data_IF_723415000588
#
_entry.id   IF_723415000588
#
_cell.length_a   1.000
_cell.length_b   1.000
_cell.length_c   1.000
_cell.angle_alpha   90.00
_cell.angle_beta   90.00
_cell.angle_gamma   90.00
#
_symmetry.space_group_name_H-M   'P 1'
#
loop_
_entity.id
_entity.type
_entity.pdbx_description
1 polymer ?
#
# COMPACT_ATOMS: atom_id res chain seq x y z
N UNK A 1 28.72 4.87 23.39
CA UNK A 1 29.23 6.00 22.67
C UNK A 1 28.10 6.26 21.66
N UNK A 2 27.54 5.29 20.78
CA UNK A 2 26.80 6.21 19.83
C UNK A 2 25.46 6.36 20.29
N UNK A 3 24.95 6.22 21.38
CA UNK A 3 23.23 6.06 21.56
C UNK A 3 23.05 7.41 22.39
N UNK A 4 24.49 7.98 22.26
CA UNK A 4 24.22 9.68 23.35
C UNK A 4 24.66 10.97 22.38
N UNK A 5 24.58 10.53 21.28
CA UNK A 5 25.07 11.49 19.91
C UNK A 5 23.11 12.03 19.40
N UNK A 6 22.65 10.44 19.48
CA UNK A 6 21.35 10.98 18.87
C UNK A 6 20.46 11.75 19.92
N UNK A 7 20.37 11.53 20.80
CA UNK A 7 20.07 12.00 22.06
C UNK A 7 20.65 13.84 22.00
N UNK A 8 21.64 14.34 21.67
CA UNK A 8 21.98 15.55 21.45
C UNK A 8 21.81 16.16 20.37
N UNK A 9 21.68 15.39 19.43
CA UNK A 9 21.03 16.19 18.12
C UNK A 9 19.33 16.75 18.52
N UNK A 10 18.75 15.73 19.02
CA UNK A 10 17.43 15.92 19.09
C UNK A 10 17.11 17.29 20.02
N UNK A 11 17.98 17.68 20.74
CA UNK A 11 18.06 18.30 21.94
C UNK A 11 18.24 19.66 21.34
N UNK A 12 18.90 19.52 20.03
CA UNK A 12 19.39 21.06 19.74
C UNK A 12 18.40 21.69 18.75
N UNK A 13 17.36 21.09 18.66
CA UNK A 13 16.10 21.59 17.69
C UNK A 13 15.25 22.06 18.39
N UNK A 14 15.17 22.36 19.42
CA UNK A 14 13.98 22.79 20.52
C UNK A 14 14.38 24.37 21.16
N UNK A 15 15.12 24.49 20.53
CA UNK A 15 15.00 26.00 20.93
C UNK A 15 14.05 26.99 20.12
N UNK A 16 13.56 28.12 20.97
CA UNK A 16 12.54 28.90 20.17
C UNK A 16 11.32 28.61 19.64
N UNK A 17 10.22 28.30 20.37
CA UNK A 17 8.95 28.36 19.67
C UNK A 17 8.47 29.32 20.75
N UNK A 18 8.35 30.74 19.96
CA UNK A 18 7.92 31.76 20.40
C UNK A 18 6.40 31.80 19.81
N UNK A 19 5.20 32.09 20.29
CA UNK A 19 4.30 32.31 19.84
C UNK A 19 3.76 33.46 19.36
N UNK A 20 3.84 33.20 17.83
CA UNK A 20 3.92 34.12 16.52
C UNK A 20 2.10 34.59 16.78
N UNK A 21 1.72 36.08 16.90
CA UNK A 21 0.01 36.14 16.61
C UNK A 21 -0.05 35.84 15.22
N UNK A 22 -1.28 35.63 15.23
CA UNK A 22 -2.14 35.15 13.79
C UNK A 22 -1.88 36.14 13.09
N UNK A 23 -1.04 36.86 11.73
CA UNK A 23 -1.35 37.40 10.74
C UNK A 23 -1.62 36.97 9.37
N UNK A 24 -2.51 37.97 8.51
CA UNK A 24 -3.28 36.56 7.49
C UNK A 24 -2.11 37.53 6.45
N UNK A 25 -1.01 37.03 5.78
CA UNK A 25 -0.46 37.23 4.80
C UNK A 25 -0.77 36.23 3.61
N UNK A 26 -1.11 37.06 2.54
CA UNK A 26 -1.82 36.87 1.05
C UNK A 26 -0.16 36.08 0.96
N UNK A 27 1.08 36.16 0.75
CA UNK A 27 1.99 35.91 0.57
C UNK A 27 1.84 34.36 0.51
N UNK A 28 1.20 33.73 1.45
CA UNK A 28 1.24 32.46 1.80
C UNK A 28 0.66 31.46 1.47
N UNK A 29 -0.16 32.18 0.16
CA UNK A 29 -1.22 31.76 -1.08
C UNK A 29 -0.80 31.61 -2.36
N UNK A 30 0.60 32.13 -2.09
CA UNK A 30 1.08 32.58 -3.59
C UNK A 30 1.95 31.39 -4.19
N UNK A 31 1.54 30.80 -5.35
CA UNK A 31 2.51 29.47 -5.81
C UNK A 31 4.07 30.00 -5.33
N UNK A 32 4.63 29.06 -4.85
CA UNK A 32 6.22 29.49 -4.42
C UNK A 32 7.13 28.92 -5.35
N UNK A 33 7.91 29.99 -5.95
CA UNK A 33 8.24 29.17 -6.96
C UNK A 33 9.19 28.09 -7.00
N UNK A 34 9.45 27.32 -5.55
CA UNK A 34 10.22 26.60 -5.08
C UNK A 34 9.71 26.13 -3.81
N UNK A 35 9.41 25.18 -4.14
CA UNK A 35 9.17 24.32 -2.33
C UNK A 35 10.59 23.28 -2.00
N UNK A 36 10.58 23.17 -1.04
CA UNK A 36 11.61 21.93 -0.42
C UNK A 36 10.86 21.73 1.19
N UNK A 37 10.33 20.14 1.18
CA UNK A 37 9.61 19.53 1.96
C UNK A 37 10.28 18.39 2.33
N UNK A 38 10.26 17.76 3.42
CA UNK A 38 10.56 16.55 3.95
C UNK A 38 10.37 15.84 5.13
N UNK A 39 10.68 14.71 5.34
CA UNK A 39 10.76 14.29 6.72
C UNK A 39 11.76 12.89 7.41
N UNK A 40 12.13 12.92 8.13
CA UNK A 40 12.81 11.96 8.93
C UNK A 40 12.26 11.20 9.97
N UNK A 41 11.80 9.74 9.62
CA UNK A 41 11.10 8.57 10.82
C UNK A 41 12.02 7.57 11.47
N UNK A 42 12.22 7.79 12.40
CA UNK A 42 12.53 6.66 13.31
C UNK A 42 11.20 5.73 13.33
N UNK A 43 11.45 4.48 12.92
CA UNK A 43 10.42 3.40 13.55
C UNK A 43 11.44 2.31 14.03
N UNK A 44 10.60 1.86 15.19
CA UNK A 44 10.97 0.55 16.88
C UNK A 44 9.86 -0.34 16.21
N UNK A 45 10.49 -1.76 15.84
CA UNK A 45 9.28 -2.84 15.79
C UNK A 45 9.77 -4.06 17.10
N UNK A 46 8.95 -4.61 17.56
CA UNK A 46 9.00 -5.73 18.41
C UNK A 46 8.10 -6.90 17.45
N UNK A 47 8.96 -7.85 16.76
CA UNK A 47 8.04 -8.49 16.43
C UNK A 47 7.98 -9.94 17.38
N UNK A 48 6.61 -10.81 17.87
CA UNK A 48 6.46 -12.21 18.23
C UNK A 48 6.70 -13.03 16.84
N UNK A 49 8.16 -13.69 16.66
CA UNK A 49 8.56 -14.68 15.67
C UNK A 49 7.38 -16.20 15.94
N UNK A 50 7.37 -16.62 14.90
CA UNK A 50 7.04 -18.25 15.02
C UNK A 50 8.56 -18.90 14.34
N UNK A 51 9.21 -19.19 15.48
CA UNK A 51 10.57 -19.47 14.88
C UNK A 51 10.70 -21.10 14.97
N UNK A 52 9.77 -22.12 14.80
CA UNK A 52 9.34 -23.10 14.07
C UNK A 52 8.57 -23.31 12.91
N UNK A 53 8.46 -22.00 12.48
CA UNK A 53 7.61 -21.89 11.03
C UNK A 53 8.29 -22.47 9.97
N UNK A 54 7.43 -22.53 8.85
CA UNK A 54 8.20 -23.07 7.23
C UNK A 54 8.36 -21.37 7.53
N UNK A 55 7.49 -20.39 7.52
CA UNK A 55 7.87 -19.31 6.90
C UNK A 55 9.05 -18.60 7.61
N UNK A 56 9.85 -18.95 8.94
CA UNK A 56 10.64 -18.73 9.73
C UNK A 56 11.82 -18.87 8.97
N UNK A 57 12.04 -19.93 8.43
CA UNK A 57 13.13 -21.41 7.92
C UNK A 57 13.57 -20.80 6.54
N UNK A 58 12.17 -20.24 6.09
CA UNK A 58 12.28 -19.85 4.39
C UNK A 58 13.01 -18.00 4.68
N UNK A 59 12.91 -17.55 5.63
CA UNK A 59 13.17 -16.26 6.05
C UNK A 59 14.79 -16.32 5.96
N UNK A 60 14.85 -16.73 6.89
CA UNK A 60 16.26 -17.21 7.73
C UNK A 60 16.49 -18.78 7.65
N UNK A 61 17.73 -19.18 6.58
CA UNK A 61 17.47 -20.48 6.65
C UNK A 61 19.14 -20.80 6.82
N UNK A 62 19.67 -19.96 7.86
CA UNK A 62 20.71 -20.50 8.50
C UNK A 62 20.74 -20.07 10.12
N UNK A 63 19.33 -19.64 10.19
CA UNK A 63 19.59 -19.09 11.78
C UNK A 63 18.65 -19.81 12.46
N UNK A 64 19.19 -19.86 14.02
CA UNK A 64 18.51 -20.84 15.24
C UNK A 64 17.06 -20.22 15.01
N UNK A 65 16.06 -21.10 15.28
CA UNK A 65 14.69 -20.60 15.94
C UNK A 65 14.74 -19.29 16.71
N UNK A 66 13.83 -18.58 16.95
CA UNK A 66 13.74 -17.30 17.21
C UNK A 66 12.48 -17.00 17.87
N UNK A 67 12.38 -16.53 19.24
CA UNK A 67 10.83 -16.00 20.07
C UNK A 67 10.80 -14.83 19.71
N UNK A 68 11.52 -13.73 19.39
CA UNK A 68 11.72 -12.46 19.72
C UNK A 68 13.11 -11.49 18.91
N UNK A 69 12.48 -10.58 18.02
CA UNK A 69 12.82 -10.10 16.99
C UNK A 69 13.02 -8.42 17.10
N UNK A 70 13.72 -7.65 17.35
CA UNK A 70 13.82 -6.19 17.58
C UNK A 70 14.54 -5.62 16.24
N UNK A 71 13.63 -4.85 15.54
CA UNK A 71 14.26 -3.95 14.54
C UNK A 71 14.28 -2.30 14.91
N UNK A 72 15.42 -1.95 14.02
CA UNK A 72 14.57 -0.50 14.16
C UNK A 72 14.74 0.03 12.24
N UNK A 73 13.86 0.69 11.92
CA UNK A 73 14.05 1.55 10.44
C UNK A 73 14.43 2.72 10.86
N UNK A 74 15.20 3.49 9.83
CA UNK A 74 15.19 5.21 9.62
C UNK A 74 14.81 5.25 8.44
N UNK A 75 13.91 6.46 8.15
CA UNK A 75 13.29 6.51 6.52
C UNK A 75 13.94 8.03 6.64
N UNK A 76 14.55 8.95 5.60
CA UNK A 76 14.04 10.45 5.25
C UNK A 76 13.45 9.89 3.90
N UNK A 77 12.56 10.86 3.71
CA UNK A 77 12.26 11.59 2.74
C UNK A 77 12.11 12.47 2.29
N UNK A 78 12.62 13.19 1.17
CA UNK A 78 12.84 14.43 0.40
C UNK A 78 11.86 14.73 -0.80
N UNK A 79 11.36 16.00 -0.50
CA UNK A 79 10.34 16.71 -1.63
C UNK A 79 11.03 17.99 -2.27
N UNK A 80 11.32 17.60 -3.61
CA UNK A 80 10.92 19.57 -4.18
C UNK A 80 10.06 19.65 -5.17
N UNK A 81 9.47 20.61 -5.52
CA UNK A 81 8.87 21.25 -6.54
C UNK A 81 9.18 22.45 -6.63
N UNK A 82 9.41 22.82 -8.52
CA UNK A 82 8.99 24.17 -8.77
C UNK A 82 8.00 24.63 -9.99
N UNK A 83 7.58 25.47 -9.71
CA UNK A 83 6.40 25.49 -10.52
C UNK A 83 7.02 27.37 -11.74
N UNK A 84 6.82 26.99 -12.32
CA UNK A 84 7.70 27.53 -14.02
C UNK A 84 6.35 27.74 -14.55
N UNK A 85 5.94 29.38 -15.17
CA UNK A 85 4.62 29.22 -15.53
C UNK A 85 3.28 27.83 -15.70
N UNK A 86 3.31 27.56 -16.36
CA UNK A 86 2.57 26.40 -17.07
C UNK A 86 3.15 25.09 -16.29
N UNK A 87 4.53 24.80 -16.28
CA UNK A 87 5.27 23.65 -15.76
C UNK A 87 5.10 23.69 -14.58
N UNK A 88 5.16 22.62 -14.13
CA UNK A 88 5.66 22.49 -12.86
C UNK A 88 7.08 20.95 -12.70
N UNK A 89 7.71 20.99 -11.82
CA UNK A 89 8.66 19.86 -11.89
C UNK A 89 9.06 19.42 -10.53
N UNK A 90 8.62 17.93 -10.12
CA UNK A 90 8.73 18.09 -9.03
C UNK A 90 9.54 16.71 -8.98
N UNK A 91 9.72 16.42 -7.96
CA UNK A 91 10.78 14.80 -7.39
C UNK A 91 10.00 14.89 -5.89
N UNK A 92 10.54 13.25 -5.53
CA UNK A 92 9.88 12.79 -3.87
C UNK A 92 10.97 11.41 -4.25
N UNK A 93 11.70 11.82 -3.23
CA UNK A 93 12.94 10.32 -2.63
C UNK A 93 12.77 10.17 -1.51
N UNK A 94 13.32 8.74 -1.28
CA UNK A 94 13.46 8.03 -0.04
C UNK A 94 14.59 7.25 0.56
N UNK A 95 15.22 7.64 1.56
CA UNK A 95 16.36 6.71 1.78
C UNK A 95 16.02 5.82 2.85
N UNK A 96 16.19 4.35 3.44
CA UNK A 96 15.68 4.08 4.53
C UNK A 96 17.22 3.40 4.98
N UNK A 97 17.63 2.87 6.44
CA UNK A 97 18.37 1.75 6.89
C UNK A 97 17.76 0.96 8.07
N UNK A 98 17.75 0.10 7.57
CA UNK A 98 16.68 -1.04 8.49
C UNK A 98 18.36 -1.77 9.35
N UNK A 99 17.67 -2.67 10.96
CA UNK A 99 19.01 -2.78 11.21
C UNK A 99 18.53 -4.02 12.08
N UNK A 100 18.61 -4.71 12.56
CA UNK A 100 18.44 -6.18 13.52
C UNK A 100 19.58 -6.89 13.42
N UNK A 101 19.33 -7.84 14.62
CA UNK A 101 19.85 -8.99 14.64
C UNK A 101 20.13 -9.84 13.97
N UNK A 102 19.46 -9.91 12.43
CA UNK A 102 19.45 -10.83 11.46
C UNK A 102 19.96 -10.26 9.93
N UNK A 103 19.56 -8.96 10.26
CA UNK A 103 20.01 -7.96 8.96
C UNK A 103 20.29 -6.19 9.35
N UNK A 104 21.41 -6.22 8.65
CA UNK A 104 21.82 -4.92 8.49
C UNK A 104 21.70 -4.08 6.80
N UNK A 105 20.63 -3.41 6.47
CA UNK A 105 20.36 -3.24 5.55
C UNK A 105 20.32 -1.17 4.97
N UNK A 106 21.18 -0.93 3.93
CA UNK A 106 20.93 0.28 3.82
C UNK A 106 19.92 0.36 2.09
N UNK A 107 19.22 1.39 2.08
CA UNK A 107 18.84 1.71 0.57
C UNK A 107 19.51 3.36 -0.06
N UNK A 108 20.39 3.37 -0.33
CA UNK A 108 20.52 4.64 -0.51
C UNK A 108 18.85 5.11 -1.28
N UNK A 109 19.16 7.07 -1.51
CA UNK A 109 17.62 7.70 -1.98
C UNK A 109 17.16 7.11 -3.52
N UNK A 110 16.34 6.37 -3.18
CA UNK A 110 15.24 6.37 -4.30
C UNK A 110 14.61 6.90 -4.63
N UNK A 111 14.47 7.29 -5.87
CA UNK A 111 12.95 8.28 -6.31
C UNK A 111 11.96 7.44 -6.29
N UNK A 112 10.70 8.06 -5.47
CA UNK A 112 9.75 7.34 -5.21
C UNK A 112 8.65 7.71 -6.56
N UNK A 113 8.13 8.99 -6.74
CA UNK A 113 7.94 10.09 -7.48
C UNK A 113 8.79 10.64 -8.34
N UNK A 114 8.63 11.25 -9.08
CA UNK A 114 8.99 12.84 -9.56
C UNK A 114 8.58 12.96 -11.48
N UNK A 115 9.00 13.83 -11.96
CA UNK A 115 9.14 14.21 -13.20
C UNK A 115 8.22 15.76 -13.95
N UNK A 116 7.73 15.45 -14.50
CA UNK A 116 7.39 17.41 -15.67
C UNK A 116 5.54 17.07 -15.59
N UNK A 117 5.11 18.27 -15.36
CA UNK A 117 3.84 18.26 -15.38
C UNK A 117 3.40 19.49 -16.59
N UNK A 118 2.82 19.52 -17.39
CA UNK A 118 2.61 20.77 -18.26
C UNK A 118 0.96 20.85 -18.46
N UNK A 119 0.76 22.10 -18.42
CA UNK A 119 -0.96 22.64 -18.06
C UNK A 119 -1.31 23.15 -19.33
N UNK A 120 -1.82 22.18 -20.77
CA UNK A 120 -1.69 22.74 -21.69
C UNK A 120 -2.68 23.26 -22.32
N UNK A 121 -3.88 23.54 -21.23
CA UNK A 121 -5.04 24.88 -21.38
C UNK A 121 -5.74 24.26 -19.87
N UNK A 122 -7.01 24.61 -20.20
CA UNK A 122 -8.39 24.72 -19.38
C UNK A 122 -8.96 23.24 -19.79
N UNK A 123 -8.37 22.61 -18.00
CA UNK A 123 -8.68 21.18 -17.97
C UNK A 123 -7.56 20.08 -18.30
N UNK A 124 -6.92 20.53 -19.36
CA UNK A 124 -5.65 19.78 -19.81
C UNK A 124 -4.30 19.91 -19.30
N UNK A 125 -4.22 18.22 -19.10
CA UNK A 125 -2.89 18.49 -18.16
C UNK A 125 -1.81 17.16 -19.11
N UNK A 126 -0.73 17.29 -19.47
CA UNK A 126 0.39 16.16 -19.81
C UNK A 126 1.48 16.08 -18.70
N UNK A 127 1.47 15.08 -18.13
CA UNK A 127 2.41 14.61 -17.06
C UNK A 127 3.34 13.36 -17.80
N UNK A 128 5.15 13.49 -17.74
CA UNK A 128 5.72 12.57 -18.43
C UNK A 128 7.10 12.42 -16.63
N UNK A 129 7.07 11.36 -16.24
CA UNK A 129 7.61 10.74 -15.67
C UNK A 129 7.50 9.40 -14.48
N UNK A 130 7.87 9.34 -13.06
CA UNK A 130 7.49 8.14 -12.12
C UNK A 130 6.46 8.84 -11.31
N UNK A 131 5.12 7.90 -11.29
CA UNK A 131 3.65 8.66 -11.04
C UNK A 131 3.16 7.54 -10.30
N UNK A 132 2.67 7.95 -9.18
CA UNK A 132 1.29 7.09 -8.46
C UNK A 132 0.33 7.37 -9.18
N UNK A 133 -0.52 6.36 -9.69
CA UNK A 133 -1.58 6.63 -9.96
C UNK A 133 -2.72 5.73 -8.96
N UNK A 134 -3.68 6.40 -8.22
CA UNK A 134 -4.77 5.70 -7.48
C UNK A 134 -6.22 5.88 -8.22
N UNK A 135 -6.06 3.86 -8.34
CA UNK A 135 -7.35 4.16 -9.15
C UNK A 135 -8.48 3.23 -8.41
N UNK A 136 -9.58 2.88 -8.05
CA UNK A 136 -10.12 2.25 -7.40
C UNK A 136 -10.74 3.06 -6.10
N UNK A 137 -12.31 2.95 -5.69
CA UNK A 137 -12.66 3.53 -4.22
C UNK A 137 -11.98 2.58 -2.62
N UNK A 138 -11.46 1.32 -2.76
CA UNK A 138 -11.59 1.16 -1.54
C UNK A 138 -10.36 0.78 -1.06
N UNK A 139 -10.66 0.76 0.57
CA UNK A 139 -9.66 1.53 1.34
C UNK A 139 -8.16 0.69 1.75
N UNK A 140 -8.41 -0.68 1.80
CA UNK A 140 -7.53 -1.55 2.31
C UNK A 140 -6.98 -2.08 1.07
N UNK A 141 -7.69 -2.40 0.37
CA UNK A 141 -7.68 -3.24 -1.52
C UNK A 141 -8.59 -3.00 -2.19
N UNK A 142 -7.85 -2.91 -3.46
CA UNK A 142 -8.16 -2.39 -4.77
C UNK A 142 -8.31 -3.49 -6.04
N UNK A 143 -9.43 -3.78 -5.86
CA UNK A 143 -9.30 -4.68 -7.50
C UNK A 143 -9.13 -4.18 -9.15
N UNK A 144 -9.60 -2.76 -9.30
CA UNK A 144 -9.33 -1.99 -10.49
C UNK A 144 -8.00 -1.22 -10.53
N UNK A 145 -6.91 -1.20 -9.30
CA UNK A 145 -5.04 -0.80 -9.59
C UNK A 145 -5.06 -1.35 -10.48
N UNK A 146 -5.14 -1.31 -12.04
CA UNK A 146 -4.44 -1.80 -13.06
C UNK A 146 -3.03 -1.21 -13.43
N UNK A 147 -2.63 -0.01 -12.86
CA UNK A 147 -1.65 0.64 -13.48
C UNK A 147 -0.83 1.52 -12.46
N UNK A 148 -1.24 0.88 -10.74
CA UNK A 148 -0.20 1.04 -9.69
C UNK A 148 -0.21 -0.14 -8.99
N UNK A 149 1.18 0.18 -7.85
CA UNK A 149 1.95 -0.69 -7.37
C UNK A 149 0.78 -0.96 -6.48
N UNK A 150 0.60 -2.83 -5.99
CA UNK A 150 -0.24 -3.16 -4.77
C UNK A 150 -0.27 -2.16 -3.12
N UNK A 151 -1.44 -1.81 -3.21
CA UNK A 151 -1.63 -1.50 -1.24
C UNK A 151 -1.39 -2.29 -0.30
N UNK A 152 -0.29 -2.01 0.84
CA UNK A 152 -0.31 -2.78 1.60
C UNK A 152 -1.75 -2.72 2.54
N UNK A 153 -2.09 -3.70 2.77
CA UNK A 153 -3.53 -3.68 3.38
C UNK A 153 -3.18 -3.18 5.09
N UNK A 154 -1.76 -4.08 5.59
CA UNK A 154 -1.50 -3.60 6.67
C UNK A 154 -1.26 -2.14 7.29
N UNK A 155 -0.83 -1.38 5.83
CA UNK A 155 -0.56 0.39 6.28
C UNK A 155 -1.07 0.96 4.71
N UNK A 156 -2.82 0.91 4.41
CA UNK A 156 -2.55 1.18 3.33
C UNK A 156 -2.72 2.79 2.89
N UNK A 157 -2.06 3.37 3.87
CA UNK A 157 -1.97 4.62 3.32
C UNK A 157 -0.86 5.11 3.36
N UNK A 158 0.31 3.95 3.30
CA UNK A 158 2.12 3.80 2.78
C UNK A 158 1.62 4.38 1.64
N UNK A 159 3.12 5.64 1.65
CA UNK A 159 3.77 5.47 0.45
C UNK A 159 3.83 4.70 -0.44
N UNK A 160 3.68 4.85 -1.50
CA UNK A 160 3.76 3.88 -2.88
C UNK A 160 4.61 4.73 -3.67
N UNK A 161 5.74 3.65 -4.08
CA UNK A 161 6.31 3.81 -5.84
C UNK A 161 6.09 4.18 -6.37
N UNK A 162 6.23 5.03 -7.56
CA UNK A 162 5.49 5.09 -8.90
C UNK A 162 5.43 4.45 -10.12
N UNK A 163 5.59 3.78 -11.45
CA UNK A 163 5.97 3.80 -12.46
C UNK A 163 6.23 4.71 -13.39
N UNK A 164 7.50 4.67 -13.73
CA UNK A 164 7.65 5.85 -15.14
C UNK A 164 6.34 5.23 -15.85
N UNK A 165 6.24 6.42 -16.75
CA UNK A 165 4.59 6.70 -17.41
C UNK A 165 4.54 8.49 -18.16
N UNK A 166 3.69 8.12 -18.94
CA UNK A 166 3.21 9.41 -19.69
C UNK A 166 2.07 8.89 -19.75
N UNK A 167 1.13 10.55 -19.13
CA UNK A 167 -0.22 10.67 -18.85
C UNK A 167 -0.68 12.03 -19.88
N UNK A 168 -1.83 11.76 -20.03
CA UNK A 168 -2.87 12.85 -20.35
C UNK A 168 -4.13 13.00 -19.85
N UNK A 169 -4.27 13.92 -19.23
CA UNK A 169 -5.23 14.26 -18.19
C UNK A 169 -6.33 15.15 -18.95
N UNK A 170 -7.56 15.33 -19.29
CA UNK A 170 -8.71 16.06 -19.74
C UNK A 170 -9.88 16.14 -18.65
N UNK A 171 -10.48 17.26 -18.48
CA UNK A 171 -11.85 17.13 -17.32
C UNK A 171 -12.34 18.57 -17.60
N UNK A 172 -13.61 18.40 -17.74
CA UNK A 172 -14.81 19.13 -17.54
C UNK A 172 -15.60 19.14 -17.51
N UNK A 173 -15.90 20.35 -16.43
CA UNK A 173 -17.30 20.51 -15.77
C UNK A 173 -18.55 20.43 -16.58
N UNK A 174 -19.84 20.02 -16.26
CA UNK A 174 -20.93 20.15 -17.53
C UNK A 174 -22.21 20.10 -16.49
N UNK A 175 -22.53 21.56 -17.29
CA UNK A 175 -24.39 21.23 -16.97
C UNK A 175 -25.14 20.06 -16.88
N UNK A 176 -26.27 19.84 -15.59
CA UNK A 176 -26.75 19.01 -16.11
C UNK A 176 -26.93 17.33 -14.71
N UNK A 177 -27.57 16.73 -15.07
CA UNK A 177 -27.30 15.23 -14.35
C UNK A 177 -25.79 14.57 -14.48
N UNK A 178 -24.94 15.06 -15.78
CA UNK A 178 -23.54 14.58 -15.18
C UNK A 178 -23.41 15.75 -15.33
N UNK A 179 -22.30 16.06 -13.76
CA UNK A 179 -21.66 17.72 -13.51
C UNK A 179 -20.00 17.33 -14.18
N UNK A 180 -19.60 16.42 -13.96
CA UNK A 180 -18.10 15.98 -14.48
C UNK A 180 -18.12 15.33 -15.60
N UNK A 181 -17.44 15.27 -16.32
CA UNK A 181 -16.07 14.61 -16.99
C UNK A 181 -15.21 14.82 -17.19
N UNK A 182 -14.03 13.31 -16.93
CA UNK A 182 -12.57 13.11 -17.02
C UNK A 182 -12.18 12.27 -17.76
N UNK A 183 -11.58 12.32 -18.56
CA UNK A 183 -10.47 10.92 -19.43
C UNK A 183 -8.98 11.79 -18.99
N UNK A 184 -8.44 10.39 -18.50
CA UNK A 184 -7.06 9.69 -18.37
C UNK A 184 -6.20 9.03 -19.22
N UNK A 185 -5.88 9.22 -19.66
CA UNK A 185 -5.14 8.11 -21.04
C UNK A 185 -3.58 7.83 -20.42
N UNK A 186 -2.76 6.54 -20.12
CA UNK A 186 -1.60 6.66 -19.78
C UNK A 186 -1.04 5.46 -20.78
N UNK A 187 0.72 5.87 -20.78
CA UNK A 187 1.46 4.48 -21.27
C UNK A 187 2.27 4.32 -20.62
N UNK A 188 2.41 3.47 -20.08
CA UNK A 188 3.65 2.60 -18.73
C UNK A 188 4.31 1.70 -19.98
N UNK A 189 5.76 2.29 -20.06
CA UNK A 189 6.55 0.85 -20.86
C UNK A 189 6.81 0.16 -19.79
N UNK A 190 7.13 -0.71 -20.10
CA UNK A 190 8.25 -1.56 -19.50
C UNK A 190 9.32 -2.71 -20.02
N UNK A 191 10.72 -2.73 -19.54
CA UNK A 191 12.01 -3.40 -19.84
C UNK A 191 12.68 -3.99 -18.89
N UNK A 192 13.54 -4.91 -18.69
CA UNK A 192 13.70 -5.62 -17.87
C UNK A 192 14.55 -4.62 -16.79
N UNK A 193 14.57 -3.47 -16.75
CA UNK A 193 14.96 -2.44 -16.07
C UNK A 193 14.10 -1.33 -15.60
N UNK A 194 13.19 -0.72 -16.38
CA UNK A 194 11.93 0.05 -16.36
C UNK A 194 10.71 -0.38 -15.82
N UNK A 195 10.44 -0.11 -14.76
CA UNK A 195 9.25 -0.92 -14.29
C UNK A 195 9.18 -2.55 -14.36
N UNK A 196 10.67 -2.44 -13.83
CA UNK A 196 10.54 -4.57 -14.05
C UNK A 196 9.60 -5.59 -13.39
N UNK A 197 8.94 -5.07 -12.16
CA UNK A 197 8.16 -5.15 -11.23
C UNK A 197 6.58 -4.97 -11.56
N UNK A 198 6.29 -4.22 -12.51
CA UNK A 198 5.21 -4.71 -13.74
C UNK A 198 5.16 -5.78 -14.86
N UNK A 199 6.19 -5.83 -15.18
CA UNK A 199 6.69 -6.62 -16.29
C UNK A 199 7.95 -6.46 -16.48
N UNK A 200 8.60 -7.53 -16.83
CA UNK A 200 10.58 -8.21 -17.44
C UNK A 200 10.14 -8.03 -19.04
N UNK A 201 9.38 -7.65 -20.18
CA UNK A 201 9.60 -8.06 -21.19
C UNK A 201 9.49 -6.85 -21.81
N UNK A 202 9.80 -6.26 -23.10
CA UNK A 202 9.79 -5.00 -23.52
C UNK A 202 8.67 -4.61 -24.00
N UNK A 203 7.36 -4.33 -23.27
CA UNK A 203 5.90 -3.78 -23.57
C UNK A 203 5.99 -2.44 -23.78
N UNK A 204 4.87 -1.79 -24.23
CA UNK A 204 4.18 -0.88 -23.79
C UNK A 204 2.44 -0.89 -23.71
N UNK A 205 2.19 -0.88 -22.17
CA UNK A 205 1.05 -0.90 -21.32
C UNK A 205 0.26 -0.01 -21.90
N UNK A 206 -0.80 0.67 -22.43
CA UNK A 206 -1.98 1.23 -22.54
C UNK A 206 -3.37 1.31 -21.52
N UNK A 207 -3.40 2.30 -20.83
CA UNK A 207 -4.30 2.41 -20.58
C UNK A 207 -5.15 3.60 -20.23
N UNK A 208 -6.20 3.42 -19.88
CA UNK A 208 -7.21 4.64 -19.93
C UNK A 208 -8.41 4.88 -18.37
N UNK A 209 -8.82 5.53 -18.31
CA UNK A 209 -9.75 5.75 -17.31
C UNK A 209 -10.92 7.24 -17.86
N UNK A 210 -11.88 6.52 -17.72
CA UNK A 210 -13.50 7.68 -17.78
C UNK A 210 -13.59 8.00 -16.77
N UNK A 211 -13.87 8.94 -16.18
CA UNK A 211 -14.37 9.50 -14.60
C UNK A 211 -15.87 9.97 -15.04
N UNK A 212 -16.90 9.77 -14.43
CA UNK A 212 -18.39 10.76 -14.52
C UNK A 212 -18.61 11.15 -13.23
N UNK A 213 -19.28 12.39 -12.94
CA UNK A 213 -19.95 12.74 -11.79
C UNK A 213 -21.55 12.59 -12.33
N UNK A 214 -21.75 11.44 -11.91
CA UNK A 214 -23.27 11.52 -12.70
C UNK A 214 -24.00 10.76 -11.57
N UNK A 215 -24.97 11.60 -11.33
CA UNK A 215 -26.46 11.56 -10.45
C UNK A 215 -25.91 11.83 -8.99
N UNK A 216 -25.30 12.65 -8.89
CA UNK A 216 -24.17 12.50 -7.19
C UNK A 216 -23.40 11.10 -7.13
N UNK A 217 -23.49 10.70 -8.07
CA UNK A 217 -22.16 9.57 -7.92
C UNK A 217 -20.98 9.56 -8.64
N UNK A 218 -20.13 9.26 -8.17
CA UNK A 218 -18.90 9.12 -8.48
C UNK A 218 -18.54 7.68 -9.39
N UNK A 219 -18.13 7.82 -10.76
CA UNK A 219 -18.07 6.37 -11.37
C UNK A 219 -16.90 6.47 -12.18
N UNK A 220 -15.90 5.56 -12.11
CA UNK A 220 -15.03 5.12 -12.66
C UNK A 220 -15.02 4.38 -13.73
N UNK A 221 -14.82 4.18 -15.34
CA UNK A 221 -14.71 3.79 -16.12
C UNK A 221 -12.80 2.59 -16.58
N UNK A 222 -12.74 1.85 -16.85
CA UNK A 222 -11.51 1.28 -16.87
C UNK A 222 -11.01 0.43 -17.89
N UNK A 223 -9.72 0.70 -18.24
CA UNK A 223 -9.34 -0.30 -19.53
C UNK A 223 -7.93 -0.58 -19.33
N UNK A 224 -7.33 -1.40 -19.57
CA UNK A 224 -5.80 -1.73 -19.53
C UNK A 224 -5.45 -2.91 -20.74
N UNK A 225 -4.57 -2.38 -21.63
CA UNK A 225 -4.71 -3.12 -22.74
C UNK A 225 -3.51 -4.09 -22.55
N UNK A 226 -3.78 -5.13 -23.26
CA UNK A 226 -2.35 -6.50 -23.21
C UNK A 226 -0.97 -5.55 -23.75
N UNK A 227 -0.39 -6.44 -22.66
CA UNK A 227 1.20 -6.20 -22.41
C UNK A 227 2.07 -6.86 -21.89
N UNK A 228 2.65 -6.11 -21.49
CA UNK A 228 3.68 -7.06 -19.69
C UNK A 228 2.45 -7.74 -19.07
N UNK A 229 1.10 -7.54 -18.58
CA UNK A 229 0.09 -7.80 -17.96
C UNK A 229 -0.89 -8.19 -19.28
N UNK A 230 -1.85 -8.80 -18.64
CA UNK A 230 -3.18 -9.19 -19.62
C UNK A 230 -3.89 -8.30 -19.76
N UNK A 231 -5.21 -8.17 -20.39
CA UNK A 231 -5.85 -6.97 -20.92
C UNK A 231 -6.71 -6.97 -19.75
N UNK A 232 -7.36 -5.98 -19.22
CA UNK A 232 -8.07 -5.66 -17.91
C UNK A 232 -9.47 -4.60 -18.29
N UNK A 233 -10.20 -4.74 -17.85
CA UNK A 233 -11.34 -3.94 -17.92
C UNK A 233 -11.79 -3.72 -16.03
N UNK A 234 -12.16 -2.81 -16.17
CA UNK A 234 -12.63 -2.10 -14.60
C UNK A 234 -13.68 -1.00 -14.61
N UNK A 235 -14.56 -0.84 -13.72
CA UNK A 235 -15.29 -0.24 -12.83
C UNK A 235 -15.28 -0.23 -11.42
N UNK A 236 -15.26 1.17 -11.10
CA UNK A 236 -16.00 1.51 -9.90
C UNK A 236 -16.75 2.42 -10.04
N UNK A 237 -17.60 2.54 -8.32
CA UNK A 237 -18.74 3.73 -8.08
C UNK A 237 -17.81 4.14 -6.45
N UNK A 238 -18.80 5.70 -6.37
CA UNK A 238 -18.77 5.11 -4.83
C UNK A 238 -20.30 6.84 -4.99
N UNK A 239 -20.86 6.85 -4.11
CA UNK A 239 -22.00 7.25 -3.67
C UNK A 239 -22.56 7.51 -2.02
N UNK A 240 -22.67 8.90 -1.75
CA UNK A 240 -23.22 9.07 -0.32
C UNK A 240 -24.34 9.02 -0.09
N UNK A 241 -24.98 7.93 -0.03
CA UNK A 241 -26.90 7.41 0.40
C UNK A 241 -27.14 8.98 1.39
N UNK A 242 -26.48 8.86 2.59
CA UNK A 242 -26.77 10.19 3.44
C UNK A 242 -25.67 10.49 3.88
N UNK A 243 -25.31 12.40 4.40
CA UNK A 243 -24.29 12.50 4.79
C UNK A 243 -23.44 11.75 5.77
N UNK A 244 -23.77 10.85 6.35
CA UNK A 244 -23.43 10.12 6.97
C UNK A 244 -23.03 8.40 6.71
N UNK A 245 -23.62 8.41 5.52
CA UNK A 245 -23.25 6.93 5.42
C UNK A 245 -23.19 6.65 3.26
N UNK A 246 -21.75 6.19 3.41
CA UNK A 246 -21.52 6.05 1.55
C UNK A 246 -21.38 4.73 1.74
N UNK A 247 -21.55 4.09 0.30
CA UNK A 247 -21.47 2.98 -0.19
C UNK A 247 -20.89 3.10 -1.72
N UNK A 248 -19.35 2.13 -1.37
CA UNK A 248 -18.57 2.22 -2.46
C UNK A 248 -18.58 0.72 -3.32
N UNK A 249 -17.89 0.49 -4.76
CA UNK A 249 -17.81 -0.65 -5.06
C UNK A 249 -16.71 -0.50 -5.78
N UNK A 250 -16.22 -1.75 -6.66
CA UNK A 250 -15.04 -2.50 -7.66
C UNK A 250 -15.52 -3.29 -8.58
N UNK A 251 -15.20 -3.48 -9.59
CA UNK A 251 -15.39 -4.77 -10.50
C UNK A 251 -14.54 -4.73 -11.50
N UNK A 252 -13.40 -5.88 -11.34
CA UNK A 252 -12.60 -6.08 -12.09
C UNK A 252 -12.98 -7.60 -13.14
N UNK A 253 -12.14 -7.44 -14.33
CA UNK A 253 -12.41 -8.64 -15.37
C UNK A 253 -10.60 -8.97 -15.83
N UNK A 254 -10.38 -9.48 -15.64
CA UNK A 254 -8.55 -9.96 -16.88
C UNK A 254 -8.78 -11.04 -17.41
N UNK A 255 -8.53 -10.94 -19.06
CA UNK A 255 -8.58 -11.73 -19.32
C UNK A 255 -7.32 -12.91 -19.44
N UNK A 256 -7.49 -14.27 -19.80
CA UNK A 256 -6.41 -15.14 -19.65
C UNK A 256 -5.10 -14.86 -18.61
N UNK A 257 -5.80 -14.70 -17.14
CA UNK A 257 -4.87 -14.94 -16.33
C UNK A 257 -4.13 -15.83 -15.98
N UNK A 258 -2.98 -15.06 -15.71
CA UNK A 258 -2.20 -17.16 -14.93
C UNK A 258 -3.04 -16.95 -13.78
N UNK A 259 -3.38 -18.45 -13.47
CA UNK A 259 -3.65 -18.90 -11.85
C UNK A 259 -2.69 -20.03 -11.76
N UNK A 260 -1.84 -20.19 -10.81
CA UNK A 260 -0.56 -20.87 -10.41
C UNK A 260 -1.27 -21.71 -9.29
N UNK A 261 -0.72 -22.76 -8.97
CA UNK A 261 -0.91 -23.61 -7.94
C UNK A 261 -0.18 -24.51 -7.90
N UNK A 262 0.19 -24.52 -6.38
CA UNK A 262 1.25 -26.03 -6.10
C UNK A 262 0.69 -26.88 -4.71
N UNK A 263 1.01 -27.87 -5.28
CA UNK A 263 0.45 -29.14 -4.71
C UNK A 263 1.69 -29.30 -3.22
N UNK A 264 1.04 -30.36 -2.54
CA UNK A 264 1.98 -30.74 -1.24
C UNK A 264 3.65 -31.32 -1.89
N UNK A 265 3.36 -31.61 -3.18
CA UNK A 265 4.67 -32.38 -3.59
C UNK A 265 5.56 -31.25 -3.85
N UNK A 266 5.11 -29.97 -3.82
CA UNK A 266 5.77 -28.63 -4.49
C UNK A 266 5.59 -29.20 -6.54
N UNK A 267 4.79 -29.65 -6.92
CA UNK A 267 4.44 -29.98 -8.59
C UNK A 267 3.76 -28.22 -8.29
N UNK A 268 3.72 -28.00 -9.75
CA UNK A 268 3.02 -26.48 -10.03
C UNK A 268 2.08 -26.99 -11.44
N UNK A 269 1.36 -26.03 -10.90
CA UNK A 269 0.11 -26.36 -12.06
C UNK A 269 0.06 -25.03 -12.25
N UNK A 270 -0.33 -24.79 -13.83
CA UNK A 270 -0.64 -23.00 -14.39
C UNK A 270 -1.51 -23.18 -15.47
N UNK A 271 -2.68 -22.40 -15.07
CA UNK A 271 -4.11 -22.47 -16.20
C UNK A 271 -3.94 -20.95 -16.66
N UNK A 272 -4.48 -20.83 -17.67
CA UNK A 272 -4.95 -19.53 -18.30
C UNK A 272 -6.05 -19.36 -18.13
N UNK A 273 -7.05 -18.99 -17.09
CA UNK A 273 -8.08 -18.64 -16.66
C UNK A 273 -8.44 -16.71 -17.32
N UNK A 274 -10.10 -16.41 -17.40
CA UNK A 274 -10.37 -15.18 -17.14
C UNK A 274 -10.59 -15.00 -15.82
N UNK A 275 -10.00 -14.04 -15.33
CA UNK A 275 -10.73 -13.85 -13.75
C UNK A 275 -11.08 -12.65 -13.21
N UNK A 276 -12.67 -12.98 -12.38
CA UNK A 276 -13.29 -11.55 -11.93
C UNK A 276 -12.82 -11.31 -11.15
N UNK A 277 -12.39 -10.12 -10.12
CA UNK A 277 -12.59 -9.75 -8.88
C UNK A 277 -13.63 -8.77 -8.32
N UNK A 278 -13.91 -8.30 -7.41
CA UNK A 278 -14.68 -7.28 -7.25
C UNK A 278 -14.69 -6.69 -5.55
N UNK A 279 -14.91 -5.78 -5.04
CA UNK A 279 -14.88 -5.07 -3.86
C UNK A 279 -16.78 -4.43 -3.38
N UNK A 280 -16.95 -4.68 -2.57
CA UNK A 280 -18.18 -3.95 -1.83
C UNK A 280 -17.78 -3.73 -0.78
N UNK A 281 -18.35 -2.36 -0.56
CA UNK A 281 -17.51 -1.38 0.52
C UNK A 281 -18.86 -0.68 1.47
N UNK A 282 -18.79 -0.54 2.31
CA UNK A 282 -19.60 0.96 3.07
C UNK A 282 -18.58 1.66 4.05
N UNK A 283 -18.68 3.41 4.17
CA UNK A 283 -18.28 4.51 5.31
C UNK A 283 -19.38 4.66 5.94
N UNK A 284 -19.30 4.44 7.03
CA UNK A 284 -20.66 5.21 7.88
C UNK A 284 -19.88 6.06 9.40
N UNK A 285 -20.15 7.28 9.51
CA UNK A 285 -19.86 8.05 10.22
C UNK A 285 -20.97 8.06 11.49
N UNK A 286 -20.81 7.79 12.49
CA UNK A 286 -21.38 7.94 13.94
C UNK A 286 -21.86 9.25 14.16
N UNK A 287 -22.95 9.57 15.15
CA UNK A 287 -23.21 10.61 16.06
C UNK A 287 -21.76 11.37 17.06
N UNK A 288 -20.99 9.97 17.70
CA UNK A 288 -19.97 10.16 18.72
C UNK A 288 -18.65 10.00 17.91
N UNK A 289 -18.63 10.64 16.31
CA UNK A 289 -17.37 10.88 15.45
C UNK A 289 -16.76 9.60 15.15
N UNK A 290 -17.46 9.11 15.52
CA UNK A 290 -16.54 7.40 15.25
C UNK A 290 -16.71 6.82 13.63
N UNK A 291 -15.51 6.60 13.23
CA UNK A 291 -15.60 6.65 11.48
C UNK A 291 -15.26 5.03 11.23
N UNK A 292 -16.51 4.00 10.39
CA UNK A 292 -16.89 2.69 10.29
C UNK A 292 -16.29 2.38 8.96
N UNK A 293 -15.64 1.37 8.42
CA UNK A 293 -15.32 1.31 7.22
C UNK A 293 -15.46 0.03 6.90
N UNK A 294 -16.22 -1.02 6.04
CA UNK A 294 -16.11 -2.44 6.07
C UNK A 294 -16.02 -2.91 4.87
N UNK A 295 -15.24 -3.61 4.26
CA UNK A 295 -15.09 -4.07 3.04
C UNK A 295 -15.13 -5.81 2.62
N UNK A 296 -15.96 -6.13 1.75
CA UNK A 296 -15.94 -7.21 1.51
C UNK A 296 -14.75 -7.57 -0.28
N UNK A 297 -13.87 -8.24 -0.36
CA UNK A 297 -13.27 -8.29 -1.37
C UNK A 297 -13.10 -9.32 -1.99
N UNK A 298 -13.45 -9.63 -3.17
CA UNK A 298 -13.30 -10.73 -3.91
C UNK A 298 -12.17 -10.72 -4.60
N UNK A 299 -11.13 -12.06 -5.15
CA UNK A 299 -10.11 -11.89 -6.05
C UNK A 299 -10.18 -13.33 -6.92
N UNK A 300 -10.92 -13.54 -8.10
CA UNK A 300 -11.15 -14.90 -8.92
C UNK A 300 -9.63 -15.47 -8.97
N UNK A 301 -8.62 -15.00 -9.22
CA UNK A 301 -7.58 -14.96 -9.18
C UNK A 301 -6.25 -15.83 -7.89
N UNK A 302 -7.04 -15.27 -6.48
CA UNK A 302 -6.32 -15.80 -5.76
C UNK A 302 -6.65 -17.51 -5.45
N UNK A 303 -5.77 -17.19 -4.34
CA UNK A 303 -5.74 -18.98 -3.89
C UNK A 303 -6.94 -19.09 -3.02
N UNK A 304 -7.32 -20.66 -3.42
CA UNK A 304 -8.47 -21.01 -2.44
C UNK A 304 -8.05 -21.84 -1.13
N UNK A 305 -8.51 -21.79 -0.02
CA UNK A 305 -8.27 -22.37 0.95
C UNK A 305 -7.56 -23.75 0.93
N UNK A 306 -8.13 -24.80 -0.25
CA UNK A 306 -7.13 -26.07 -0.48
C UNK A 306 -5.95 -25.56 -1.51
N UNK A 307 -5.51 -25.27 -1.91
CA UNK A 307 -4.60 -24.77 -2.98
C UNK A 307 -3.50 -23.81 -1.31
N UNK A 308 -4.00 -22.95 -0.94
CA UNK A 308 -2.66 -22.51 0.40
C UNK A 308 -2.52 -23.38 1.29
N UNK A 309 -3.67 -24.05 1.75
CA UNK A 309 -3.02 -25.21 2.19
C UNK A 309 -2.04 -26.13 1.87
N UNK A 310 -2.21 -26.79 0.36
CA UNK A 310 -1.44 -27.49 0.10
C UNK A 310 0.20 -26.73 0.10
N UNK A 311 0.29 -25.75 -0.36
CA UNK A 311 1.43 -24.81 -0.77
C UNK A 311 2.03 -24.35 0.93
N UNK A 312 1.19 -24.33 1.54
CA UNK A 312 1.61 -24.54 2.97
C UNK A 312 2.04 -25.66 3.45
N UNK A 313 1.76 -26.92 3.11
CA UNK A 313 2.05 -28.25 3.48
C UNK A 313 3.70 -28.44 2.64
N UNK A 314 3.61 -28.65 1.62
CA UNK A 314 4.78 -28.44 0.74
C UNK A 314 6.27 -27.17 1.17
N UNK A 315 5.42 -26.46 1.87
CA UNK A 315 6.75 -25.42 2.57
C UNK A 315 7.02 -25.91 4.14
N UNK A 316 6.31 -26.51 4.38
CA UNK A 316 6.45 -27.50 5.97
C UNK A 316 7.52 -28.41 5.43
N UNK A 317 7.13 -29.15 4.84
CA UNK A 317 8.28 -30.59 4.34
C UNK A 317 9.45 -29.92 3.61
N UNK A 318 9.30 -28.72 2.86
CA UNK A 318 10.87 -28.24 2.19
C UNK A 318 11.62 -27.74 2.73
N UNK A 319 11.11 -27.25 4.01
CA UNK A 319 11.97 -26.05 4.96
C UNK A 319 12.59 -27.28 5.98
N UNK A 320 11.93 -28.42 6.42
CA UNK A 320 12.63 -28.96 7.54
C UNK A 320 13.91 -28.91 7.44
N UNK A 321 14.58 -29.22 8.19
CA UNK A 321 16.40 -29.44 8.80
C UNK A 321 17.10 -30.44 7.67
N UNK A 322 16.25 -31.64 7.53
CA UNK A 322 16.20 -32.71 7.06
C UNK A 322 16.30 -32.77 5.62
N UNK A 323 15.82 -31.80 5.18
CA UNK A 323 15.36 -31.47 3.24
C UNK A 323 16.17 -31.22 2.73
N UNK A 324 16.46 -32.21 1.54
CA UNK A 324 17.31 -31.85 0.14
C UNK A 324 17.24 -30.40 -0.07
N UNK A 325 18.76 -30.52 -0.70
CA UNK A 325 19.11 -29.29 -0.97
C UNK A 325 18.42 -28.05 -2.08
N UNK A 326 17.86 -29.22 -2.76
CA UNK A 326 16.54 -28.63 -4.23
C UNK A 326 15.26 -28.94 -4.00
N UNK A 327 14.77 -29.49 -2.54
CA UNK A 327 13.87 -29.16 -2.21
C UNK A 327 13.62 -27.71 -1.62
N UNK A 328 14.70 -27.33 -0.84
CA UNK A 328 14.59 -26.03 0.02
C UNK A 328 14.78 -24.71 -1.19
N UNK A 329 16.09 -24.94 -2.28
CA UNK A 329 15.56 -24.33 -3.09
C UNK A 329 14.92 -23.93 -3.98
N UNK A 330 13.99 -25.05 -4.18
CA UNK A 330 12.30 -25.21 -4.92
C UNK A 330 10.87 -24.23 -4.08
N UNK A 331 11.54 -24.34 -2.88
CA UNK A 331 10.38 -23.83 -1.81
C UNK A 331 10.85 -22.10 -1.79
N UNK A 332 12.46 -22.15 -2.11
CA UNK A 332 13.17 -20.39 -2.08
C UNK A 332 12.80 -19.74 -3.31
N UNK A 333 12.76 -20.67 -4.43
CA UNK A 333 12.14 -19.87 -5.83
C UNK A 333 10.69 -19.58 -5.90
N UNK A 334 9.61 -20.37 -5.23
CA UNK A 334 8.31 -20.41 -5.66
C UNK A 334 7.69 -19.17 -4.36
N UNK A 335 8.80 -19.00 -3.19
CA UNK A 335 8.36 -18.05 -2.30
C UNK A 335 8.52 -16.56 -3.92
N UNK A 336 9.65 -16.44 -4.04
CA UNK A 336 10.10 -14.82 -5.08
C UNK A 336 8.95 -15.29 -5.99
N UNK A 337 8.32 -16.20 -6.54
CA UNK A 337 7.60 -15.83 -7.69
C UNK A 337 6.21 -15.52 -7.34
N UNK A 338 5.85 -14.75 -5.99
CA UNK A 338 4.61 -14.64 -5.78
C UNK A 338 3.79 -15.01 -4.97
N UNK A 339 3.85 -16.03 -4.90
CA UNK A 339 3.29 -17.09 -4.20
C UNK A 339 2.99 -16.60 -2.86
N UNK A 340 4.10 -16.08 -1.65
CA UNK A 340 3.63 -15.07 -0.99
C UNK A 340 3.43 -13.88 -0.76
N UNK A 341 2.65 -13.13 -1.80
CA UNK A 341 2.40 -11.73 -1.93
C UNK A 341 1.19 -11.86 -0.43
N UNK A 342 1.35 -10.38 -0.05
CA UNK A 342 0.23 -10.15 0.71
C UNK A 342 -1.08 -10.66 0.32
N UNK A 343 -2.02 -11.12 1.24
CA UNK A 343 -3.64 -11.26 0.75
C UNK A 343 -3.49 -12.01 -0.67
N UNK A 344 -2.89 -13.45 -0.49
CA UNK A 344 -3.21 -14.42 -1.45
C UNK A 344 -3.91 -14.69 -1.76
N UNK A 345 -5.30 -15.24 -1.02
CA UNK A 345 -6.68 -15.39 -1.72
C UNK A 345 -7.35 -15.15 -1.86
N UNK A 346 -8.64 -15.69 -1.95
CA UNK A 346 -10.08 -15.02 -2.67
C UNK A 346 -10.69 -13.91 -2.29
N UNK A 347 -11.21 -14.28 -1.02
CA UNK A 347 -12.07 -13.57 -0.15
C UNK A 347 -11.62 -12.80 1.31
N UNK A 348 -11.51 -11.77 1.11
CA UNK A 348 -11.26 -11.43 2.19
C UNK A 348 -12.28 -10.04 2.90
N UNK A 349 -12.57 -9.87 4.54
CA UNK A 349 -13.12 -9.30 4.69
C UNK A 349 -12.24 -7.68 5.91
N UNK A 350 -12.30 -6.82 5.26
CA UNK A 350 -11.31 -5.41 5.86
C UNK A 350 -12.62 -4.66 6.52
N UNK A 351 -12.70 -4.84 7.80
CA UNK A 351 -13.22 -3.68 9.13
C UNK A 351 -12.25 -2.55 9.72
N UNK A 352 -12.72 -1.95 9.65
CA UNK A 352 -11.75 -0.56 10.76
C UNK A 352 -12.95 0.51 11.19
N UNK A 353 -12.86 0.54 12.68
CA UNK A 353 -13.15 1.68 13.41
C UNK A 353 -11.96 2.78 13.60
N UNK A 354 -12.75 3.91 13.82
CA UNK A 354 -11.11 5.13 14.07
C UNK A 354 -11.96 6.11 14.54
N UNK A 355 -11.83 6.97 15.66
CA UNK A 355 -11.69 7.97 15.76
C UNK A 355 -11.04 8.93 16.13
N UNK A 356 -11.19 10.44 15.95
CA UNK A 356 -10.44 11.74 16.56
C UNK A 356 -10.72 11.74 17.78
N UNK A 357 -9.84 12.15 18.30
CA UNK A 357 -9.67 12.63 19.80
C UNK A 357 -10.30 12.39 20.64
N UNK A 358 -10.45 10.94 20.71
CA UNK A 358 -11.25 10.36 21.34
C UNK A 358 -11.21 10.01 22.72
N UNK A 359 -12.58 10.55 23.65
CA UNK A 359 -12.56 10.56 25.66
C UNK A 359 -12.15 12.25 25.42
N UNK A 360 -12.13 12.80 24.57
CA UNK A 360 -11.52 14.17 25.11
C UNK A 360 -9.79 14.41 24.95
N UNK A 361 -9.49 12.99 23.80
CA UNK A 361 -7.82 13.34 24.18
C UNK A 361 -7.49 14.06 22.77
N UNK A 362 -7.02 15.42 23.10
CA UNK A 362 -6.83 16.20 22.14
C UNK A 362 -5.34 15.47 21.29
N UNK A 363 -5.47 16.08 19.94
CA UNK A 363 -4.64 16.04 19.15
C UNK A 363 -4.24 14.48 19.15
N UNK A 364 -4.69 13.65 19.84
CA UNK A 364 -5.44 11.99 19.34
C UNK A 364 -5.73 11.38 18.44
N UNK A 365 -5.07 10.30 18.41
CA UNK A 365 -6.29 9.71 17.46
C UNK A 365 -5.98 8.25 17.98
N UNK A 366 -7.39 7.39 17.80
CA UNK A 366 -7.57 5.97 17.86
C UNK A 366 -7.84 5.26 17.16
N UNK A 367 -7.82 4.15 16.66
CA UNK A 367 -8.06 3.15 15.42
C UNK A 367 -7.77 1.40 15.63
N UNK A 368 -9.21 0.81 15.43
CA UNK A 368 -9.25 -0.39 15.34
C UNK A 368 -9.41 -1.20 14.02
N UNK A 369 -8.14 -2.15 13.32
CA UNK A 369 -9.18 -2.57 12.04
C UNK A 369 -8.68 -4.27 12.48
N UNK A 370 -9.50 -5.22 11.32
CA UNK A 370 -9.70 -6.33 11.24
C UNK A 370 -9.23 -6.95 9.90
N UNK A 371 -8.58 -7.25 9.63
CA UNK A 371 -8.65 -8.14 8.66
C UNK A 371 -8.56 -9.73 8.11
N UNK A 372 -9.95 -10.33 7.98
CA UNK A 372 -10.10 -11.69 7.86
C UNK A 372 -9.95 -12.56 6.33
N UNK A 373 -9.29 -13.55 6.26
CA UNK A 373 -9.45 -14.40 4.91
C UNK A 373 -10.56 -15.27 5.04
N UNK A 374 -11.73 -15.20 4.81
CA UNK A 374 -13.45 -15.17 4.48
C UNK A 374 -13.26 -17.30 4.87
N UNK A 375 -12.42 -17.12 4.13
CA UNK A 375 -12.04 -19.12 3.45
C UNK A 375 -11.80 -19.54 4.19
N UNK A 376 -10.23 -19.66 4.76
CA UNK A 376 -9.52 -20.10 6.21
C UNK A 376 -9.93 -19.58 7.54
N UNK A 377 -10.24 -18.51 7.26
CA UNK A 377 -10.94 -18.36 9.00
C UNK A 377 -10.01 -17.54 9.78
N UNK A 378 -8.72 -17.37 9.44
CA UNK A 378 -7.55 -16.64 9.91
C UNK A 378 -7.56 -15.21 10.22
N UNK A 379 -7.26 -14.35 10.92
CA UNK A 379 -7.41 -12.88 10.82
C UNK A 379 -6.32 -12.53 11.33
N UNK A 380 -5.79 -11.05 11.05
CA UNK A 380 -5.28 -9.96 11.60
C UNK A 380 -6.30 -8.79 12.73
N UNK A 381 -6.16 -8.32 13.73
CA UNK A 381 -5.93 -7.18 14.43
C UNK A 381 -5.56 -6.25 14.63
N UNK A 382 -5.47 -5.09 14.34
CA UNK A 382 -4.21 -3.65 14.58
C UNK A 382 -5.23 -2.67 14.82
N UNK A 383 -5.20 -2.72 16.71
CA UNK A 383 -5.41 -1.53 17.37
C UNK A 383 -4.05 -0.77 16.74
N UNK A 384 -4.54 0.70 17.02
CA UNK A 384 -3.59 1.76 16.38
C UNK A 384 -3.95 3.57 17.21
N UNK A 385 -2.73 4.12 17.66
CA UNK A 385 -2.95 5.38 18.58
C UNK A 385 -1.88 6.30 17.81
N UNK A 386 -2.65 7.40 17.85
CA UNK A 386 -1.59 8.13 17.26
C UNK A 386 -1.67 9.63 17.98
N UNK A 387 -0.79 10.52 17.59
CA UNK A 387 -0.71 12.10 18.36
C UNK A 387 0.35 12.78 18.00
N UNK A 388 -0.37 13.87 17.75
CA UNK A 388 0.19 15.18 16.51
C UNK A 388 -0.32 16.17 17.36
N UNK A 389 0.34 16.55 18.30
CA UNK A 389 -0.19 17.42 19.30
C UNK A 389 1.29 18.40 19.05
N UNK A 390 2.68 18.21 18.52
CA UNK A 390 3.52 19.05 18.34
C UNK A 390 3.58 19.41 16.91
N UNK A 391 3.83 20.57 16.81
CA UNK A 391 4.44 21.40 14.95
C UNK A 391 5.22 20.53 14.83
N UNK A 392 4.48 19.83 13.33
CA UNK A 392 6.08 18.73 12.72
C UNK A 392 6.14 17.83 13.35
N UNK A 393 5.66 17.12 14.10
CA UNK A 393 5.72 15.74 14.40
C UNK A 393 4.05 15.20 14.59
N UNK A 394 4.66 13.87 14.23
CA UNK A 394 4.04 12.25 14.37
C UNK A 394 4.45 11.37 15.11
N UNK A 395 3.23 11.21 16.02
CA UNK A 395 3.39 9.89 16.68
C UNK A 395 2.97 8.78 16.15
N UNK A 396 2.94 7.62 15.98
CA UNK A 396 2.04 6.25 16.16
C UNK A 396 2.85 5.18 16.84
N UNK A 397 1.53 4.28 16.82
CA UNK A 397 1.70 2.71 18.09
C UNK A 397 0.96 2.17 17.25
N UNK A 398 1.15 0.94 16.97
CA UNK A 398 0.09 -0.33 16.17
C UNK A 398 0.35 -1.54 17.09
N UNK A 399 -0.52 -2.33 17.27
CA UNK A 399 -0.11 -4.00 17.89
C UNK A 399 -1.18 -4.38 16.86
N UNK A 400 -0.18 -5.26 15.94
CA UNK A 400 -0.63 -6.49 14.89
C UNK A 400 -0.78 -7.64 15.97
N UNK A 401 -1.66 -8.14 15.95
CA UNK A 401 -1.91 -9.60 16.27
C UNK A 401 -2.62 -10.43 15.13
N UNK A 402 -2.17 -11.19 14.98
CA UNK A 402 -2.18 -12.72 13.67
C UNK A 402 -2.59 -13.74 14.64
N UNK A 403 -3.92 -14.90 13.65
CA UNK A 403 -4.09 -15.66 14.44
C UNK A 403 -4.59 -16.47 13.11
N UNK A 404 -4.57 -17.91 13.52
CA UNK A 404 -5.31 -18.77 12.52
C UNK A 404 -4.45 -19.99 13.10
N UNK A 405 -5.40 -21.01 12.33
CA UNK A 405 -5.36 -22.79 12.69
C UNK A 405 -4.05 -22.89 12.13
N UNK A 406 -2.77 -23.65 11.69
CA UNK A 406 -1.95 -24.37 11.09
C UNK A 406 -2.95 -24.67 9.65
N UNK A 407 -1.44 -24.36 8.73
CA UNK A 407 -1.78 -23.84 7.02
C UNK A 407 -2.37 -23.13 6.89
N UNK A 408 -3.15 -22.43 7.41
CA UNK A 408 -3.94 -20.83 7.27
C UNK A 408 -3.21 -19.76 6.89
N UNK A 409 -3.52 -18.97 6.26
CA UNK A 409 -2.77 -17.77 5.98
C UNK A 409 -1.84 -16.82 6.92
N UNK A 410 -3.42 -16.12 8.08
CA UNK A 410 -2.19 -15.55 8.80
C UNK A 410 -1.91 -16.68 10.30
N UNK A 411 -2.14 -17.72 10.34
CA UNK A 411 -1.35 -18.28 10.92
C UNK A 411 0.09 -18.95 10.58
N UNK A 412 0.19 -18.68 9.08
CA UNK A 412 1.48 -19.14 9.02
C UNK A 412 2.57 -18.16 8.57
N UNK A 413 2.09 -16.87 9.03
CA UNK A 413 3.13 -15.66 8.70
C UNK A 413 4.28 -15.87 9.58
N UNK A 414 4.86 -15.21 9.64
CA UNK A 414 6.46 -15.05 10.24
C UNK A 414 6.25 -14.66 12.03
N UNK A 415 5.60 -13.67 12.19
CA UNK A 415 5.23 -13.23 13.12
C UNK A 415 3.84 -13.39 13.35
N UNK A 416 3.49 -13.67 14.64
CA UNK A 416 2.28 -14.24 15.57
C UNK A 416 1.97 -12.11 15.76
N UNK A 417 3.06 -11.84 16.42
CA UNK A 417 2.56 -10.66 16.68
C UNK A 417 3.66 -9.36 16.34
N UNK A 418 3.44 -8.13 16.04
CA UNK A 418 4.57 -7.42 15.79
C UNK A 418 3.74 -5.53 16.05
N UNK A 419 4.22 -5.67 17.55
CA UNK A 419 4.32 -3.67 18.11
C UNK A 419 5.30 -3.01 17.23
N UNK A 420 4.54 -1.89 16.70
CA UNK A 420 5.65 -1.00 16.22
C UNK A 420 5.25 0.61 16.61
N UNK A 421 6.24 1.42 16.88
CA UNK A 421 6.01 2.88 17.36
C UNK A 421 7.05 3.69 15.70
N UNK A 422 6.45 4.97 15.96
CA UNK A 422 6.67 5.38 14.58
C UNK A 422 6.59 6.52 15.37
N UNK A 423 7.69 7.18 15.00
CA UNK A 423 8.06 8.78 15.24
C UNK A 423 8.41 9.59 13.89
N UNK A 424 7.37 10.29 13.37
CA UNK A 424 7.75 11.11 12.19
C UNK A 424 8.46 12.69 12.61
N UNK A 425 9.16 13.59 11.83
CA UNK A 425 9.13 14.88 12.27
C UNK A 425 9.29 15.28 10.55
N UNK A 426 8.63 16.17 10.21
CA UNK A 426 8.51 16.78 9.08
C UNK A 426 8.59 17.67 8.75
N UNK A 427 9.07 19.04 7.96
CA UNK A 427 9.94 20.23 7.62
C UNK A 427 9.96 20.92 6.37
#
# INVERSE_FOLDING_TARGET
MKTLLLAAALAAVAASVAAEEFTFDAAEFEKKPFELNGYVEPKLELLGLRGDSAAYRLAYPTEAARATLARSTLTLELEGKANLGDWVFDARAQASQVDDALTSRSNALVVQEGGVRYSAGPGLTLDLGKRVTRWGKGYALTTVGFVERPKDATDPTASREGFVMASVDWTRSLPGSVSAISFTGILLPTDGVTNADFGRTNDLNPAAKLYLLAWDTDIDLMWRGAGAKTEAWGVDFSRNLASNLEVHGEWARQRNATHTAVNANGAVSSTLQDSTAWLVGLRYLTQAEVTWVAEWVHNGNGQTDSEWASYQSFLSTATQPVASAALTAKAQTLALSGMNRPNPGQDYLYVKASASEPWGWVYGSAAVSLMANVQDHSWQITPELGYTGWTGWDMRARLSVLRGAALTEFGEKLASNKLELTTRYSF
#
